data_IF_612456799921
#
_entry.id   IF_612456799921
#
_cell.length_a   1.000
_cell.length_b   1.000
_cell.length_c   1.000
_cell.angle_alpha   90.00
_cell.angle_beta   90.00
_cell.angle_gamma   90.00
#
_symmetry.space_group_name_H-M   'P 1'
#
loop_
_entity.id
_entity.type
_entity.pdbx_description
1 polymer ?
#
# COMPACT_ATOMS: atom_id res chain seq x y z
N UNK A 1 -28.33 6.26 6.79
CA UNK A 1 -27.54 5.54 7.77
C UNK A 1 -26.38 4.60 7.08
N UNK A 2 -25.25 4.94 7.42
CA UNK A 2 -24.10 3.55 6.90
C UNK A 2 -23.04 3.49 7.87
N UNK A 3 -23.09 2.08 7.46
CA UNK A 3 -22.11 1.25 8.41
C UNK A 3 -20.55 1.68 7.97
N UNK A 4 -19.58 2.12 8.93
CA UNK A 4 -18.28 2.84 8.40
C UNK A 4 -17.47 1.81 8.97
N UNK A 5 -16.36 1.51 8.53
CA UNK A 5 -15.07 0.81 8.83
C UNK A 5 -14.39 2.13 8.76
N UNK A 6 -13.51 2.09 9.98
CA UNK A 6 -12.29 3.15 10.21
C UNK A 6 -11.08 2.98 10.52
N UNK A 7 -9.81 2.94 9.76
CA UNK A 7 -8.68 2.64 9.63
C UNK A 7 -7.70 3.62 9.95
N UNK A 8 -6.89 3.82 11.28
CA UNK A 8 -5.64 4.27 11.03
C UNK A 8 -4.35 4.02 11.17
N UNK A 9 -3.05 4.09 10.23
CA UNK A 9 -1.96 3.78 10.32
C UNK A 9 -1.32 4.61 10.85
N UNK A 10 -0.24 4.22 11.87
CA UNK A 10 0.98 5.50 12.31
C UNK A 10 2.00 4.90 11.16
N UNK A 11 2.44 6.28 10.29
CA UNK A 11 3.19 6.32 9.01
C UNK A 11 5.04 6.89 9.59
N UNK A 12 5.95 6.06 9.28
CA UNK A 12 7.13 6.26 10.22
C UNK A 12 7.54 7.32 9.39
N UNK A 13 8.11 9.04 9.26
CA UNK A 13 8.32 9.47 8.44
C UNK A 13 7.96 10.46 7.76
N UNK A 14 7.06 11.41 8.56
CA UNK A 14 6.68 12.84 8.97
C UNK A 14 6.87 13.31 9.93
N UNK A 15 8.82 14.11 9.96
CA UNK A 15 9.02 14.49 11.42
C UNK A 15 8.60 16.15 11.69
N UNK A 16 8.45 16.59 9.61
CA UNK A 16 8.47 18.11 10.13
C UNK A 16 6.88 18.39 9.72
N UNK A 17 6.24 17.49 9.06
CA UNK A 17 4.84 17.59 9.24
C UNK A 17 4.05 18.73 9.99
N UNK A 18 3.69 20.10 9.90
CA UNK A 18 2.87 20.52 10.63
C UNK A 18 1.97 19.70 11.27
N UNK A 19 1.72 19.94 12.61
CA UNK A 19 0.92 18.84 13.54
C UNK A 19 -0.95 19.31 13.34
N UNK A 20 -1.14 20.17 12.40
CA UNK A 20 -2.52 20.62 11.64
C UNK A 20 -2.07 19.77 10.61
N UNK A 21 -1.14 19.20 10.03
CA UNK A 21 -1.59 18.58 8.44
C UNK A 21 -2.80 17.50 8.03
N UNK A 22 -3.16 18.08 6.93
CA UNK A 22 -4.45 17.45 6.66
C UNK A 22 -4.45 17.19 5.06
N UNK A 23 -4.76 16.55 4.54
CA UNK A 23 -4.73 15.98 2.79
C UNK A 23 -5.31 14.85 2.34
N UNK A 24 -6.37 15.31 1.82
CA UNK A 24 -6.69 14.16 0.98
C UNK A 24 -5.96 13.64 -0.08
N UNK A 25 -5.83 12.35 0.22
CA UNK A 25 -5.29 11.77 -0.64
C UNK A 25 -6.04 10.77 -2.10
N UNK A 26 -7.59 10.31 -1.15
CA UNK A 26 -8.98 10.23 -2.11
C UNK A 26 -10.03 10.70 -1.24
N UNK A 27 -10.87 10.68 -1.97
CA UNK A 27 -12.03 11.26 -1.68
C UNK A 27 -13.48 11.09 -2.61
N UNK A 28 -14.26 10.31 -2.39
CA UNK A 28 -15.96 10.29 -3.11
C UNK A 28 -16.54 10.33 -2.11
N UNK A 29 -17.71 10.14 -2.33
CA UNK A 29 -19.36 10.35 -1.47
C UNK A 29 -19.44 9.76 -0.39
N UNK A 30 -18.39 8.00 -0.57
CA UNK A 30 -18.45 6.98 0.47
C UNK A 30 -17.15 6.90 1.29
N UNK A 31 -15.95 7.20 0.21
CA UNK A 31 -14.70 6.30 1.29
C UNK A 31 -13.56 7.59 1.11
N UNK A 32 -12.73 7.86 2.24
CA UNK A 32 -12.23 8.85 2.58
C UNK A 32 -10.65 8.45 2.67
N UNK A 33 -9.46 9.14 2.53
CA UNK A 33 -7.90 8.21 2.39
C UNK A 33 -7.45 9.84 2.81
N UNK A 34 -6.82 9.76 3.99
CA UNK A 34 -6.12 11.05 4.28
C UNK A 34 -4.78 11.10 5.24
N UNK A 35 -3.76 11.67 4.20
CA UNK A 35 -2.73 11.94 5.68
C UNK A 35 -3.10 13.66 6.60
N UNK A 36 -2.45 12.79 7.73
CA UNK A 36 -3.13 13.59 8.86
C UNK A 36 -1.74 13.86 10.13
N UNK A 37 -1.58 14.94 10.18
CA UNK A 37 -0.49 15.12 11.04
C UNK A 37 -1.27 14.84 12.94
N UNK A 38 -0.35 14.98 13.75
CA UNK A 38 -1.29 14.26 14.89
C UNK A 38 -2.02 14.89 15.44
N UNK A 39 -2.36 16.20 15.35
CA UNK A 39 -3.29 17.48 16.14
C UNK A 39 -4.68 16.70 15.48
N UNK A 40 -4.33 16.77 13.96
CA UNK A 40 -5.75 16.27 12.96
C UNK A 40 -6.30 15.06 13.61
N UNK A 41 -5.47 14.11 13.48
CA UNK A 41 -5.81 12.67 13.95
C UNK A 41 -6.25 12.74 15.04
N UNK A 42 -5.66 13.64 16.20
CA UNK A 42 -6.41 14.06 17.94
C UNK A 42 -7.75 14.43 17.16
N UNK A 43 -7.81 15.19 16.68
CA UNK A 43 -9.20 15.82 16.47
C UNK A 43 -10.35 15.08 16.72
N UNK A 44 -9.82 14.23 15.32
CA UNK A 44 -10.93 13.26 14.61
C UNK A 44 -11.17 12.02 15.54
N UNK A 45 -10.13 11.95 16.15
CA UNK A 45 -9.85 10.65 17.49
C UNK A 45 -11.43 11.37 18.80
N UNK A 46 -10.82 12.77 19.05
CA UNK A 46 -11.52 13.76 20.21
C UNK A 46 -13.45 13.58 20.02
N UNK A 47 -13.46 13.61 17.99
CA UNK A 47 -14.75 13.60 17.56
C UNK A 47 -15.79 12.64 17.41
N UNK A 48 -14.99 11.38 17.33
CA UNK A 48 -15.95 10.59 17.56
C UNK A 48 -16.27 10.00 18.71
N UNK A 49 -15.46 10.41 19.91
CA UNK A 49 -16.00 10.17 21.51
C UNK A 49 -17.18 11.13 21.19
N UNK A 50 -17.16 12.36 21.43
CA UNK A 50 -17.72 13.37 21.42
C UNK A 50 -19.41 12.77 20.75
N UNK A 51 -19.28 12.55 19.76
CA UNK A 51 -20.48 12.17 18.88
C UNK A 51 -21.29 10.81 19.93
N UNK A 52 -20.47 9.77 20.48
CA UNK A 52 -20.69 8.77 21.10
C UNK A 52 -21.00 9.18 22.56
N UNK A 53 -20.97 10.22 22.77
CA UNK A 53 -21.56 10.92 24.35
C UNK A 53 -22.36 11.62 24.27
N UNK A 54 -23.15 12.62 22.76
CA UNK A 54 -23.67 13.62 22.80
C UNK A 54 -25.63 13.29 22.56
N UNK A 55 -25.55 12.01 22.64
CA UNK A 55 -27.36 11.15 22.17
C UNK A 55 -27.26 9.98 23.47
N UNK A 56 -27.56 10.07 25.04
CA UNK A 56 -28.34 9.53 25.37
C UNK A 56 -27.21 8.34 26.43
N UNK A 57 -26.19 8.41 26.51
CA UNK A 57 -24.94 7.58 27.57
C UNK A 57 -24.31 8.15 28.43
N UNK A 58 -24.91 8.28 29.36
CA UNK A 58 -24.20 8.56 30.87
C UNK A 58 -23.09 7.13 30.69
N UNK A 59 -21.88 8.15 30.32
CA UNK A 59 -20.33 7.33 30.15
C UNK A 59 -20.18 6.70 31.92
N UNK A 60 -20.13 5.73 31.64
CA UNK A 60 -19.85 4.93 33.07
C UNK A 60 -18.46 6.19 33.65
N UNK A 61 -17.93 6.10 34.95
CA UNK A 61 -16.62 6.70 35.04
C UNK A 61 -15.65 6.12 34.38
N UNK A 62 -15.24 4.41 34.86
CA UNK A 62 -14.46 3.55 34.06
C UNK A 62 -14.36 3.78 32.74
N UNK A 63 -15.35 4.16 31.71
CA UNK A 63 -15.13 4.57 30.41
C UNK A 63 -14.79 6.03 30.22
N UNK A 64 -14.88 6.28 31.08
CA UNK A 64 -14.05 8.31 30.78
C UNK A 64 -12.80 7.92 31.00
N UNK A 65 -12.26 7.62 32.16
CA UNK A 65 -10.91 7.08 32.34
C UNK A 65 -10.29 6.77 31.41
N UNK A 66 -10.75 5.33 30.76
CA UNK A 66 -10.22 4.84 29.80
C UNK A 66 -10.42 5.49 28.60
N UNK A 67 -11.14 6.31 28.14
CA UNK A 67 -11.54 7.13 26.73
C UNK A 67 -10.10 8.38 27.33
N UNK A 68 -9.86 9.03 28.53
CA UNK A 68 -9.16 10.01 29.04
C UNK A 68 -7.26 9.71 28.95
N UNK A 69 -7.35 8.31 29.43
CA UNK A 69 -6.26 7.63 29.70
C UNK A 69 -5.63 7.27 27.59
N UNK A 70 -6.61 6.63 27.02
CA UNK A 70 -6.46 6.76 25.58
C UNK A 70 -5.87 7.55 25.27
N UNK A 71 -6.14 9.05 25.31
CA UNK A 71 -6.00 10.21 24.82
C UNK A 71 -4.62 10.50 25.14
N UNK A 72 -4.61 10.12 26.43
CA UNK A 72 -2.87 10.39 27.40
C UNK A 72 -2.25 9.92 26.36
N UNK A 73 -2.30 8.67 26.37
CA UNK A 73 -1.28 7.75 25.40
C UNK A 73 -0.74 8.17 24.23
N UNK A 74 -1.90 8.38 23.44
CA UNK A 74 -1.82 9.12 21.53
C UNK A 74 -1.01 10.15 22.00
N UNK A 75 -1.50 11.22 22.94
CA UNK A 75 -0.16 12.56 22.84
C UNK A 75 1.01 12.19 23.36
N UNK A 76 1.64 10.97 24.27
CA UNK A 76 2.34 10.97 24.74
C UNK A 76 3.67 10.00 23.63
N UNK A 77 2.66 8.58 23.03
CA UNK A 77 3.29 7.95 21.98
C UNK A 77 3.64 8.39 20.58
N UNK A 78 2.65 9.21 20.15
CA UNK A 78 2.59 9.60 18.89
C UNK A 78 2.60 10.68 18.36
N UNK A 79 2.81 12.06 19.11
CA UNK A 79 3.10 13.13 18.80
C UNK A 79 3.35 13.84 17.36
N UNK A 80 4.65 13.29 17.53
CA UNK A 80 5.22 13.10 15.95
C UNK A 80 5.30 13.01 15.13
N UNK A 81 4.65 11.69 15.18
CA UNK A 81 3.86 10.73 14.00
C UNK A 81 3.05 11.37 13.25
N UNK A 82 2.83 11.24 11.48
CA UNK A 82 1.67 11.06 10.56
C UNK A 82 1.30 9.85 11.06
N UNK A 83 -0.20 10.19 10.27
CA UNK A 83 -0.94 9.23 10.52
C UNK A 83 -1.75 9.01 8.72
N UNK A 84 -1.68 7.83 8.12
CA UNK A 84 -2.78 7.71 6.87
C UNK A 84 -3.76 6.95 7.66
N UNK A 85 -5.05 7.42 7.83
CA UNK A 85 -6.50 7.87 7.75
C UNK A 85 -7.62 7.42 6.86
N UNK A 86 -8.03 6.14 6.73
CA UNK A 86 -9.14 5.17 5.58
C UNK A 86 -10.40 5.76 6.65
N UNK A 87 -11.14 6.00 6.07
CA UNK A 87 -12.59 5.87 6.42
C UNK A 87 -13.09 5.07 5.14
N UNK A 88 -13.87 4.08 5.47
CA UNK A 88 -14.59 3.47 4.18
C UNK A 88 -16.41 3.68 4.78
N UNK A 89 -17.67 3.74 3.96
CA UNK A 89 -18.75 3.74 4.39
C UNK A 89 -19.35 2.90 3.10
N UNK A 90 -20.68 1.73 3.58
CA UNK A 90 -21.46 1.67 3.12
C UNK A 90 -22.32 1.54 3.48
N UNK A 91 -23.83 2.47 2.72
CA UNK A 91 -25.16 2.37 3.40
C UNK A 91 -25.95 1.35 3.74
N UNK A 92 -26.48 1.41 4.51
CA UNK A 92 -26.64 0.28 5.42
C UNK A 92 -27.74 -0.55 4.79
N UNK A 93 -28.30 -0.27 3.38
CA UNK A 93 -29.27 -0.46 2.40
C UNK A 93 -28.87 -1.39 1.54
N UNK A 94 -27.09 -0.98 1.57
CA UNK A 94 -26.78 -2.52 0.82
C UNK A 94 -26.26 -3.24 1.22
N UNK A 95 -26.24 -3.69 2.92
CA UNK A 95 -25.63 -4.38 3.96
C UNK A 95 -27.09 -5.15 4.32
N UNK A 96 -28.15 -4.53 3.87
CA UNK A 96 -29.56 -5.67 4.88
C UNK A 96 -29.63 -6.77 4.13
N UNK A 97 -29.15 -7.02 3.21
CA UNK A 97 -29.05 -8.80 2.31
C UNK A 97 -28.21 -9.69 2.94
N UNK A 98 -27.28 -8.79 3.67
CA UNK A 98 -25.84 -9.76 4.25
C UNK A 98 -26.60 -10.93 5.56
N UNK A 99 -25.96 -12.08 5.71
CA UNK A 99 -26.33 -12.93 7.14
C UNK A 99 -25.51 -11.94 7.92
N UNK A 100 -25.63 -12.30 8.94
CA UNK A 100 -24.63 -11.89 10.30
C UNK A 100 -23.05 -12.23 9.94
N UNK A 101 -23.09 -13.29 9.72
CA UNK A 101 -22.19 -14.20 9.32
C UNK A 101 -21.30 -13.47 8.48
N UNK A 102 -21.41 -13.06 7.28
CA UNK A 102 -21.02 -12.27 5.93
C UNK A 102 -20.48 -10.44 6.74
N UNK A 103 -21.60 -10.41 7.64
CA UNK A 103 -21.01 -8.83 8.06
C UNK A 103 -20.37 -8.76 8.96
N UNK A 104 -20.13 -10.12 9.83
CA UNK A 104 -18.87 -9.94 11.00
C UNK A 104 -17.83 -10.81 10.95
N UNK A 105 -17.56 -11.48 9.70
CA UNK A 105 -16.74 -12.37 10.04
C UNK A 105 -15.91 -12.13 8.27
N UNK A 106 -16.51 -11.45 6.94
CA UNK A 106 -15.99 -10.96 6.25
C UNK A 106 -16.69 -9.65 5.84
N UNK A 107 -16.54 -8.54 5.99
CA UNK A 107 -17.44 -7.48 5.92
C UNK A 107 -16.73 -6.88 4.78
N UNK A 108 -17.34 -6.38 3.94
CA UNK A 108 -16.81 -5.97 2.51
C UNK A 108 -16.25 -4.47 2.79
N UNK A 109 -16.31 -3.98 3.88
CA UNK A 109 -15.31 -2.57 4.08
C UNK A 109 -13.66 -3.46 3.90
N UNK A 110 -13.44 -4.38 4.74
CA UNK A 110 -12.18 -4.80 4.90
C UNK A 110 -11.54 -4.50 3.42
N UNK A 111 -12.57 -5.33 2.17
CA UNK A 111 -11.73 -5.36 1.08
C UNK A 111 -11.60 -4.34 0.29
N UNK A 112 -12.49 -3.23 0.44
CA UNK A 112 -12.32 -1.69 0.31
C UNK A 112 -11.37 -1.25 1.07
N UNK A 113 -11.41 -1.39 2.47
CA UNK A 113 -9.98 -0.35 3.28
C UNK A 113 -8.77 -1.02 2.97
N UNK A 114 -8.57 -2.50 2.36
CA UNK A 114 -7.43 -2.97 1.91
C UNK A 114 -6.72 -2.56 0.54
N UNK A 115 -7.78 -2.55 -0.26
CA UNK A 115 -7.82 -1.70 -1.57
C UNK A 115 -7.28 -0.21 -1.79
N UNK A 116 -8.03 0.32 -0.34
CA UNK A 116 -7.68 1.91 -0.61
C UNK A 116 -5.98 1.94 0.32
N UNK A 117 -6.00 1.19 1.47
CA UNK A 117 -4.77 1.39 1.88
C UNK A 117 -3.64 0.82 1.07
N UNK A 118 -3.53 -0.37 -0.05
CA UNK A 118 -2.63 -0.79 -0.83
C UNK A 118 -2.51 0.20 -2.20
N UNK A 119 -3.67 0.82 -2.84
CA UNK A 119 -2.93 1.93 -3.60
C UNK A 119 -2.23 2.98 -2.87
N UNK A 120 -2.61 3.68 -1.64
CA UNK A 120 -2.07 4.78 -0.90
C UNK A 120 -0.74 4.62 -0.61
N UNK A 121 -0.52 3.23 0.14
CA UNK A 121 0.77 2.94 0.43
C UNK A 121 1.70 3.00 -0.85
N UNK A 122 1.27 2.58 -1.91
CA UNK A 122 2.16 2.32 -2.81
C UNK A 122 2.22 3.44 -3.86
N UNK A 123 1.24 4.31 -4.01
CA UNK A 123 1.36 5.87 -4.04
C UNK A 123 2.51 6.60 -3.71
N UNK A 124 2.32 6.45 -2.18
CA UNK A 124 3.16 7.43 -1.68
C UNK A 124 4.45 6.93 -1.57
N UNK A 125 4.70 5.96 -1.52
CA UNK A 125 6.25 4.56 -1.78
C UNK A 125 7.06 5.60 -3.12
N UNK A 126 5.70 5.55 -4.20
CA UNK A 126 6.39 5.33 -5.20
C UNK A 126 6.57 6.97 -5.40
N UNK A 127 6.47 7.80 -4.65
CA UNK A 127 6.40 9.09 -4.91
C UNK A 127 7.87 9.97 -4.15
N UNK A 128 7.93 9.15 -3.24
CA UNK A 128 9.06 9.77 -2.54
C UNK A 128 10.17 9.68 -3.05
N UNK A 129 11.52 10.57 -2.67
CA UNK A 129 12.48 11.01 -2.88
C UNK A 129 13.79 10.04 -2.07
N UNK A 130 13.37 9.62 -0.86
CA UNK A 130 13.90 9.12 -0.23
C UNK A 130 13.92 7.35 -0.63
N UNK A 131 15.18 6.97 -0.24
CA UNK A 131 15.19 5.33 -1.24
C UNK A 131 14.91 4.36 -0.09
N UNK A 132 15.01 4.72 1.04
CA UNK A 132 14.26 3.68 1.90
C UNK A 132 12.70 3.85 1.99
N UNK A 133 11.87 2.52 2.02
CA UNK A 133 10.80 2.52 1.66
C UNK A 133 9.77 2.80 3.48
N UNK A 134 8.87 3.24 3.37
CA UNK A 134 8.37 3.58 4.59
C UNK A 134 7.57 2.53 4.92
N UNK A 135 7.44 1.95 6.66
CA UNK A 135 6.55 1.05 7.25
C UNK A 135 5.43 1.70 7.66
N UNK A 136 4.53 1.04 6.97
CA UNK A 136 3.18 1.25 8.36
C UNK A 136 2.43 0.92 9.16
N UNK A 137 2.55 0.94 10.26
CA UNK A 137 1.80 0.59 11.57
C UNK A 137 0.29 0.33 11.83
N UNK A 138 -0.40 -0.31 11.61
CA UNK A 138 -2.12 -0.41 11.85
C UNK A 138 -1.98 -0.04 13.28
N UNK A 139 -2.54 1.24 13.84
CA UNK A 139 -2.52 1.44 15.55
C UNK A 139 -4.06 1.64 15.71
N UNK A 140 -5.05 1.88 14.55
CA UNK A 140 -6.73 1.52 15.51
C UNK A 140 -7.27 1.39 13.85
N UNK A 141 -8.36 0.36 14.77
CA UNK A 141 -9.58 -0.17 13.89
C UNK A 141 -10.81 0.16 14.50
N UNK A 142 -11.56 0.14 13.42
CA UNK A 142 -13.05 0.28 14.68
C UNK A 142 -14.66 0.56 12.85
N UNK A 143 -15.09 -0.23 13.91
CA UNK A 143 -16.83 -0.31 12.77
C UNK A 143 -17.43 0.42 13.71
N UNK A 144 -18.53 1.45 12.82
CA UNK A 144 -19.71 2.24 13.43
C UNK A 144 -20.48 2.64 12.67
N UNK A 145 -21.59 2.68 13.15
CA UNK A 145 -22.81 3.74 12.54
C UNK A 145 -22.70 5.06 12.69
N UNK A 146 -22.90 5.47 11.17
CA UNK A 146 -22.58 6.96 10.71
C UNK A 146 -24.22 7.17 10.84
N UNK A 147 -24.80 8.66 10.96
CA UNK A 147 -26.22 9.26 10.32
C UNK A 147 -25.61 10.82 10.34
N UNK A 148 -25.72 11.40 9.20
CA UNK A 148 -25.92 12.95 9.10
C UNK A 148 -23.65 13.28 9.49
N UNK A 149 -23.42 12.25 9.15
CA UNK A 149 -21.96 12.46 9.48
C UNK A 149 -21.53 12.25 10.25
N UNK A 150 -22.22 11.87 11.75
CA UNK A 150 -22.30 12.11 13.24
C UNK A 150 -21.77 10.33 13.25
N UNK A 151 -21.00 10.23 14.13
CA UNK A 151 -21.04 8.69 14.57
C UNK A 151 -21.75 8.55 15.78
N UNK A 152 -22.96 7.39 15.39
CA UNK A 152 -23.99 7.21 16.71
C UNK A 152 -23.88 6.53 17.24
N UNK A 153 -22.97 5.42 16.71
CA UNK A 153 -22.50 3.96 17.51
C UNK A 153 -21.49 3.34 17.07
N UNK A 154 -20.72 2.67 18.49
CA UNK A 154 -19.51 1.72 17.84
C UNK A 154 -20.19 0.08 18.16
N UNK A 155 -19.86 -0.53 17.18
CA UNK A 155 -19.66 -2.15 17.31
C UNK A 155 -18.18 -2.73 17.95
N UNK A 156 -17.40 -2.50 17.45
CA UNK A 156 -16.40 -2.92 17.73
C UNK A 156 -15.07 -1.79 17.40
N UNK A 157 -14.02 -1.93 18.16
CA UNK A 157 -12.86 -0.65 18.25
C UNK A 157 -11.39 -1.46 18.79
N UNK A 158 -10.62 -1.56 18.13
CA UNK A 158 -9.02 -2.08 18.25
C UNK A 158 -8.15 -1.26 18.37
N UNK A 159 -7.12 -0.95 19.57
CA UNK A 159 -6.16 -0.56 19.08
C UNK A 159 -5.06 -1.20 19.33
N UNK A 160 -3.92 -0.92 18.75
CA UNK A 160 -2.83 -1.48 19.01
C UNK A 160 -1.53 -0.26 19.91
N UNK A 161 -1.40 -0.91 20.72
CA UNK A 161 0.49 0.04 21.09
C UNK A 161 1.43 -0.53 20.86
N UNK A 162 2.03 0.23 19.96
CA UNK A 162 3.62 -0.51 20.05
C UNK A 162 4.30 0.92 19.82
N UNK A 163 5.81 0.33 20.23
CA UNK A 163 6.43 1.56 20.37
C UNK A 163 7.99 1.35 19.68
N UNK A 164 7.90 2.08 18.46
CA UNK A 164 9.38 2.02 17.61
C UNK A 164 8.90 3.52 17.10
N UNK A 165 10.27 4.23 16.52
CA UNK A 165 10.58 5.51 16.14
C UNK A 165 11.49 5.27 14.91
N UNK A 166 10.95 5.41 13.76
CA UNK A 166 11.75 5.90 12.58
C UNK A 166 11.60 7.00 11.93
N UNK A 167 12.79 7.98 11.78
CA UNK A 167 12.85 9.36 10.91
C UNK A 167 12.56 9.45 9.66
N UNK A 168 11.11 9.76 8.91
CA UNK A 168 11.88 10.13 7.47
C UNK A 168 10.58 11.05 7.05
N UNK A 169 11.51 11.55 5.90
CA UNK A 169 10.34 13.27 5.65
C UNK A 169 9.76 13.02 4.64
N UNK A 170 8.36 13.38 4.23
CA UNK A 170 7.51 13.19 3.09
C UNK A 170 7.37 15.05 3.06
N UNK A 171 7.60 15.63 1.92
CA UNK A 171 7.22 16.89 1.31
C UNK A 171 6.02 16.83 0.46
N UNK A 172 5.39 18.31 0.42
CA UNK A 172 4.12 18.74 -0.10
C UNK A 172 4.25 18.02 -1.63
N UNK A 173 5.27 18.17 -1.84
CA UNK A 173 5.50 17.83 -3.55
C UNK A 173 4.99 15.94 -3.98
N UNK A 174 6.23 15.89 -2.60
CA UNK A 174 5.62 14.42 -3.11
C UNK A 174 4.23 13.57 -2.48
N UNK A 175 3.77 14.26 -1.77
CA UNK A 175 2.03 14.12 -0.98
C UNK A 175 1.18 14.91 -2.63
N UNK A 176 1.90 15.59 -3.55
CA UNK A 176 0.78 15.71 -4.31
C UNK A 176 0.89 14.86 -5.89
N UNK A 177 2.25 14.40 -5.64
CA UNK A 177 2.71 13.34 -6.86
C UNK A 177 1.77 11.65 -6.32
N UNK A 178 2.03 11.85 -5.18
CA UNK A 178 1.35 10.53 -4.61
C UNK A 178 -0.25 10.53 -5.08
N UNK A 179 -0.98 11.93 -4.68
CA UNK A 179 -2.46 11.96 -4.63
C UNK A 179 -2.80 11.72 -6.45
N UNK A 180 -1.81 12.30 -7.30
CA UNK A 180 -1.63 12.06 -8.12
C UNK A 180 -1.98 10.52 -9.00
N UNK A 181 -1.00 9.60 -8.69
CA UNK A 181 -0.62 8.77 -8.98
C UNK A 181 -1.50 7.69 -8.23
N UNK A 182 -1.85 8.08 -6.98
CA UNK A 182 -3.24 7.13 -6.42
C UNK A 182 -4.15 6.67 -7.58
N UNK A 183 -5.20 7.64 -7.84
CA UNK A 183 -6.49 7.19 -8.51
C UNK A 183 -5.70 6.64 -9.91
N UNK A 184 -4.60 6.61 -10.46
CA UNK A 184 -4.31 5.40 -11.49
C UNK A 184 -3.66 4.61 -11.53
N UNK A 185 -3.57 3.90 -9.66
CA UNK A 185 -2.90 2.85 -9.18
C UNK A 185 -4.44 2.42 -8.72
N UNK A 186 -5.30 3.11 -8.29
CA UNK A 186 -6.49 2.27 -7.70
C UNK A 186 -7.83 2.06 -8.69
N UNK A 187 -7.46 2.85 -9.57
CA UNK A 187 -8.86 2.33 -10.94
C UNK A 187 -8.08 1.25 -12.07
N UNK A 188 -7.08 0.80 -11.92
CA UNK A 188 -6.60 -0.04 -12.65
C UNK A 188 -6.43 -1.74 -11.99
N UNK A 189 -7.56 -2.91 -12.36
CA UNK A 189 -7.40 -3.68 -11.74
C UNK A 189 -6.04 -4.58 -11.86
N UNK A 190 -4.90 -4.02 -13.01
CA UNK A 190 -4.14 -4.67 -13.01
C UNK A 190 -2.91 -4.67 -11.81
N UNK A 191 -2.99 -3.18 -11.33
CA UNK A 191 -2.28 -3.18 -10.01
C UNK A 191 -2.51 -3.34 -8.72
N UNK A 192 -4.16 -4.02 -8.62
CA UNK A 192 -4.57 -4.36 -7.04
C UNK A 192 -3.50 -5.51 -6.73
N UNK A 193 -3.50 -6.30 -7.14
CA UNK A 193 -2.08 -7.43 -6.75
C UNK A 193 -1.42 -7.29 -6.41
N UNK A 194 -0.82 -6.53 -7.45
CA UNK A 194 0.80 -5.77 -7.39
C UNK A 194 0.94 -5.24 -6.03
N UNK A 195 -0.27 -3.96 -5.78
CA UNK A 195 0.02 -3.18 -4.48
C UNK A 195 -0.24 -3.87 -3.54
N UNK A 196 -1.43 -4.86 -3.21
CA UNK A 196 -1.66 -5.46 -2.76
C UNK A 196 -0.57 -6.35 -2.01
N UNK A 197 0.42 -6.59 -2.60
CA UNK A 197 1.42 -7.66 -2.39
C UNK A 197 2.70 -6.47 -1.46
N UNK A 198 2.77 -5.64 -2.24
CA UNK A 198 3.76 -4.52 -1.87
C UNK A 198 3.57 -3.39 -1.06
N UNK A 199 2.57 -3.53 -0.48
CA UNK A 199 1.84 -2.98 0.46
C UNK A 199 2.19 -3.79 2.15
N UNK A 200 1.45 -4.99 1.89
CA UNK A 200 2.27 -6.16 2.79
C UNK A 200 3.52 -6.16 3.18
N UNK A 201 4.08 -6.33 2.09
CA UNK A 201 5.85 -5.70 2.47
C UNK A 201 6.44 -4.46 3.44
N UNK A 202 5.56 -3.66 3.29
CA UNK A 202 6.06 -2.37 4.12
C UNK A 202 5.42 -2.08 5.66
N UNK A 203 4.39 -3.52 5.95
CA UNK A 203 3.88 -3.87 7.14
C UNK A 203 5.16 -4.25 8.22
N UNK A 204 5.64 -3.58 9.00
CA UNK A 204 6.71 -4.09 10.14
C UNK A 204 5.57 -5.80 10.82
N UNK A 205 6.06 -6.20 11.25
CA UNK A 205 5.86 -7.54 12.11
C UNK A 205 7.17 -8.22 12.57
N UNK A 206 7.05 -8.21 14.05
CA UNK A 206 7.79 -8.59 14.94
C UNK A 206 8.86 -9.85 14.80
N UNK A 207 8.19 -10.68 13.75
CA UNK A 207 8.80 -12.11 13.39
C UNK A 207 9.16 -12.45 12.24
N UNK A 208 8.38 -11.58 11.21
CA UNK A 208 8.45 -11.30 9.72
C UNK A 208 9.12 -10.74 8.76
N UNK A 209 10.54 -10.48 8.89
CA UNK A 209 11.33 -10.06 7.54
C UNK A 209 11.22 -10.91 6.35
N UNK A 210 11.07 -12.27 6.65
CA UNK A 210 10.70 -13.61 5.69
C UNK A 210 9.59 -13.02 4.81
N UNK A 211 8.09 -12.69 5.54
CA UNK A 211 7.07 -12.43 5.13
C UNK A 211 6.64 -11.04 3.98
N UNK A 212 7.43 -10.09 4.94
CA UNK A 212 7.28 -8.63 4.20
C UNK A 212 8.77 -9.06 3.03
N UNK A 213 9.76 -9.91 2.92
CA UNK A 213 10.52 -10.19 1.95
C UNK A 213 9.70 -10.75 0.76
N UNK A 214 9.25 -12.06 0.99
CA UNK A 214 7.78 -13.00 0.18
C UNK A 214 7.27 -12.11 -0.06
N UNK A 215 6.39 -11.13 0.15
CA UNK A 215 5.61 -10.11 -0.16
C UNK A 215 6.23 -8.91 -1.02
N UNK A 216 7.24 -8.30 -0.83
CA UNK A 216 8.31 -7.79 -2.13
C UNK A 216 8.74 -8.75 -3.09
N UNK A 217 9.18 -9.72 -3.03
CA UNK A 217 9.68 -10.70 -4.19
C UNK A 217 8.12 -10.80 -5.09
N UNK A 218 7.49 -11.71 -4.75
CA UNK A 218 6.12 -11.25 -5.35
C UNK A 218 5.29 -10.44 -5.64
N UNK A 219 5.50 -9.51 -5.20
CA UNK A 219 4.78 -8.29 -6.28
C UNK A 219 5.94 -8.00 -7.22
N UNK A 220 7.17 -7.99 -7.08
CA UNK A 220 8.15 -8.26 -8.21
C UNK A 220 7.86 -8.81 -9.55
N UNK A 221 7.80 -10.03 -8.59
CA UNK A 221 7.57 -11.57 -10.01
C UNK A 221 6.27 -11.34 -10.41
N UNK A 222 5.40 -10.60 -9.98
CA UNK A 222 4.02 -10.34 -10.83
C UNK A 222 4.09 -9.48 -11.43
N UNK A 223 4.42 -8.22 -11.17
CA UNK A 223 4.96 -6.94 -11.65
C UNK A 223 5.78 -7.30 -13.17
N UNK A 224 6.86 -8.07 -13.06
CA UNK A 224 7.45 -8.30 -14.36
C UNK A 224 6.90 -9.22 -15.15
N UNK A 225 5.77 -10.27 -14.34
CA UNK A 225 5.20 -11.19 -15.59
C UNK A 225 3.65 -9.95 -16.64
N UNK A 226 3.50 -9.03 -15.65
CA UNK A 226 2.03 -8.31 -16.34
C UNK A 226 2.85 -7.58 -17.19
N UNK A 227 3.95 -6.78 -16.31
CA UNK A 227 4.77 -5.87 -17.80
C UNK A 227 5.04 -6.81 -19.10
N UNK A 228 5.57 -7.96 -18.36
CA UNK A 228 5.94 -8.47 -19.58
C UNK A 228 4.71 -8.38 -21.23
N UNK A 229 3.85 -9.00 -20.88
CA UNK A 229 2.82 -8.65 -21.93
C UNK A 229 2.34 -7.23 -22.58
N UNK A 230 2.62 -6.47 -21.89
CA UNK A 230 2.54 -4.81 -22.34
C UNK A 230 4.01 -4.97 -23.51
N UNK A 231 5.13 -5.23 -22.66
CA UNK A 231 6.26 -4.82 -23.11
C UNK A 231 6.06 -5.79 -24.79
N UNK A 232 5.51 -6.76 -24.70
CA UNK A 232 5.59 -8.12 -26.09
C UNK A 232 4.33 -6.94 -26.88
N UNK A 233 2.86 -6.53 -26.77
CA UNK A 233 2.51 -5.91 -27.34
C UNK A 233 2.83 -4.71 -28.14
N UNK A 234 3.48 -3.84 -27.60
CA UNK A 234 4.58 -2.77 -28.01
C UNK A 234 5.17 -3.33 -28.89
N UNK A 235 6.05 -4.17 -28.50
CA UNK A 235 7.35 -3.94 -29.21
C UNK A 235 6.82 -5.25 -30.68
N UNK A 236 5.73 -6.17 -30.91
CA UNK A 236 4.62 -6.42 -32.16
C UNK A 236 4.13 -5.23 -32.49
N UNK A 237 3.80 -4.40 -31.82
CA UNK A 237 3.04 -3.33 -32.34
C UNK A 237 4.02 -2.45 -33.34
N UNK A 238 4.98 -1.98 -32.90
CA UNK A 238 6.28 -1.57 -33.19
C UNK A 238 6.53 -1.82 -34.65
N UNK A 239 6.73 -3.46 -34.56
CA UNK A 239 7.25 -4.56 -35.78
C UNK A 239 6.14 -4.63 -36.67
N UNK A 240 4.57 -4.75 -36.46
CA UNK A 240 3.57 -4.69 -37.43
C UNK A 240 3.67 -3.69 -38.20
N UNK A 241 4.04 -2.22 -38.73
CA UNK A 241 4.42 -1.39 -39.64
C UNK A 241 5.61 -2.06 -40.61
N UNK A 242 6.14 -3.04 -40.41
CA UNK A 242 7.32 -3.71 -41.10
C UNK A 242 6.11 -4.68 -41.12
N UNK A 243 5.80 -5.45 -42.40
CA UNK A 243 5.03 -6.19 -42.84
C UNK A 243 5.55 -7.94 -41.76
N UNK A 244 4.42 -8.24 -41.82
CA UNK A 244 4.72 -9.56 -40.90
C UNK A 244 5.71 -11.10 -41.44
N UNK A 245 5.81 -10.22 -42.50
CA UNK A 245 6.83 -11.87 -43.51
C UNK A 245 8.42 -11.02 -43.27
N UNK A 246 8.81 -9.79 -42.61
CA UNK A 246 10.44 -9.69 -42.28
C UNK A 246 10.79 -11.12 -41.29
N UNK A 247 12.27 -10.98 -41.80
CA UNK A 247 12.84 -11.97 -40.76
C UNK A 247 13.13 -11.27 -39.12
N UNK A 248 13.14 -10.09 -39.10
CA UNK A 248 13.34 -9.07 -38.11
C UNK A 248 11.97 -9.48 -37.53
N UNK A 249 11.20 -9.27 -37.64
CA UNK A 249 9.80 -9.68 -36.87
C UNK A 249 9.50 -11.25 -36.72
N UNK A 250 10.05 -12.21 -37.15
CA UNK A 250 10.17 -13.59 -37.03
C UNK A 250 11.10 -13.85 -36.05
N UNK A 251 12.31 -13.39 -35.79
CA UNK A 251 13.12 -13.14 -34.99
C UNK A 251 12.60 -12.69 -33.80
N UNK A 252 12.28 -11.40 -33.59
CA UNK A 252 11.76 -11.08 -31.84
C UNK A 252 10.49 -11.97 -31.79
N UNK A 253 9.42 -12.21 -32.61
CA UNK A 253 8.48 -12.97 -32.43
C UNK A 253 8.62 -14.71 -31.18
N UNK A 254 9.89 -14.78 -32.43
CA UNK A 254 10.72 -16.20 -31.53
C UNK A 254 11.22 -16.43 -30.05
N UNK A 255 12.22 -14.76 -30.52
CA UNK A 255 12.32 -14.71 -29.27
C UNK A 255 11.72 -14.41 -27.70
N UNK A 256 10.57 -13.63 -28.06
CA UNK A 256 9.45 -13.77 -27.18
C UNK A 256 8.64 -14.38 -27.01
N UNK A 257 8.61 -16.05 -27.73
CA UNK A 257 8.05 -17.19 -27.67
C UNK A 257 8.66 -17.91 -26.57
N UNK A 258 10.17 -17.73 -26.58
CA UNK A 258 11.29 -18.57 -25.96
C UNK A 258 10.97 -17.87 -24.64
N UNK A 259 10.53 -16.50 -24.31
CA UNK A 259 10.70 -15.86 -23.20
C UNK A 259 9.37 -16.28 -22.41
N UNK A 260 8.10 -16.49 -23.07
CA UNK A 260 6.89 -16.89 -22.64
C UNK A 260 6.96 -18.29 -21.85
N UNK A 261 8.44 -19.26 -22.02
CA UNK A 261 8.54 -20.49 -20.88
C UNK A 261 8.82 -20.47 -19.81
N UNK A 262 8.71 -21.27 -19.35
CA UNK A 262 8.48 -21.76 -17.90
C UNK A 262 9.92 -21.40 -16.83
N UNK A 263 11.06 -20.65 -17.65
CA UNK A 263 12.40 -20.88 -17.24
C UNK A 263 12.95 -19.53 -17.04
N UNK A 264 12.13 -18.48 -17.01
CA UNK A 264 12.81 -17.05 -17.35
C UNK A 264 12.27 -15.76 -16.70
N UNK A 265 12.14 -16.01 -15.29
CA UNK A 265 12.00 -14.88 -14.92
C UNK A 265 13.45 -13.84 -14.83
N UNK A 266 14.48 -14.08 -14.88
CA UNK A 266 15.90 -13.32 -15.21
C UNK A 266 15.88 -12.99 -16.40
N UNK A 267 15.39 -13.32 -17.91
CA UNK A 267 15.35 -12.87 -18.91
C UNK A 267 14.09 -11.87 -19.23
N UNK A 268 12.84 -11.97 -18.42
CA UNK A 268 11.70 -11.33 -18.46
C UNK A 268 12.75 -9.70 -17.87
N UNK A 269 12.94 -10.31 -16.50
CA UNK A 269 13.54 -8.72 -15.68
C UNK A 269 14.50 -8.27 -16.89
N UNK A 270 15.31 -8.89 -17.15
CA UNK A 270 16.31 -7.89 -18.27
C UNK A 270 15.24 -7.47 -19.55
N UNK A 271 14.82 -7.85 -19.77
CA UNK A 271 13.76 -7.38 -20.85
C UNK A 271 12.99 -6.09 -20.55
N UNK A 272 12.68 -6.04 -19.46
CA UNK A 272 11.63 -5.01 -18.74
C UNK A 272 12.88 -4.33 -18.11
N UNK A 273 14.21 -4.52 -17.93
CA UNK A 273 15.31 -2.87 -17.58
C UNK A 273 15.56 -2.56 -18.64
N UNK A 274 15.99 -3.57 -19.66
CA UNK A 274 15.95 -2.66 -21.28
C UNK A 274 14.63 -1.98 -21.85
N UNK A 275 13.41 -1.82 -21.44
CA UNK A 275 12.49 -1.01 -21.88
C UNK A 275 12.43 0.32 -20.87
N UNK A 276 12.77 0.18 -19.66
CA UNK A 276 12.13 1.45 -19.03
C UNK A 276 13.57 1.98 -18.55
N UNK A 277 14.98 0.87 -18.22
CA UNK A 277 16.10 2.17 -17.89
C UNK A 277 17.05 1.62 -18.90
N UNK A 278 17.46 1.62 -20.03
CA UNK A 278 18.60 1.50 -21.00
C UNK A 278 20.02 1.81 -20.10
N UNK A 279 20.28 2.90 -19.45
CA UNK A 279 21.32 3.00 -18.77
C UNK A 279 22.15 2.36 -17.99
N UNK A 280 20.95 1.55 -16.84
CA UNK A 280 21.74 0.39 -16.04
C UNK A 280 21.01 -0.25 -15.93
N UNK A 281 21.08 -0.98 -16.79
CA UNK A 281 20.72 -2.74 -17.19
C UNK A 281 21.05 -3.39 -16.58
N UNK A 282 22.34 -3.43 -16.98
CA UNK A 282 23.24 -4.91 -15.98
C UNK A 282 23.47 -4.50 -14.56
N UNK A 283 24.06 -3.68 -13.80
CA UNK A 283 23.43 -3.08 -12.49
C UNK A 283 22.26 -3.39 -11.93
N UNK A 284 21.04 -3.36 -12.58
CA UNK A 284 19.79 -4.00 -11.80
C UNK A 284 19.97 -5.19 -12.41
N UNK A 285 20.26 -6.03 -13.23
CA UNK A 285 20.28 -7.07 -13.71
C UNK A 285 20.95 -8.05 -12.35
N UNK A 286 21.95 -7.66 -12.49
CA UNK A 286 23.13 -7.94 -11.22
C UNK A 286 22.35 -8.02 -10.08
N UNK A 287 21.66 -6.94 -9.60
CA UNK A 287 20.80 -6.70 -8.35
C UNK A 287 19.85 -7.57 -8.10
N UNK A 288 19.09 -7.96 -9.22
CA UNK A 288 18.38 -9.09 -9.12
C UNK A 288 18.11 -10.03 -9.35
N UNK A 289 19.95 -10.59 -9.90
CA UNK A 289 20.36 -12.11 -9.90
C UNK A 289 20.53 -12.22 -8.35
N UNK A 290 21.06 -11.13 -7.68
CA UNK A 290 21.53 -11.61 -6.43
C UNK A 290 20.66 -11.44 -5.30
N UNK A 291 19.67 -11.09 -5.35
CA UNK A 291 18.02 -11.10 -4.43
C UNK A 291 17.65 -12.52 -4.74
N UNK A 292 17.60 -13.29 -6.09
CA UNK A 292 16.76 -14.16 -6.47
C UNK A 292 17.83 -15.06 -6.28
N UNK A 293 19.01 -15.27 -6.10
CA UNK A 293 19.80 -16.39 -5.64
C UNK A 293 19.64 -16.27 -3.91
N UNK A 294 19.58 -15.51 -3.26
CA UNK A 294 19.13 -14.89 -2.13
C UNK A 294 18.37 -16.18 -1.77
N UNK A 295 17.18 -15.55 -2.05
CA UNK A 295 15.82 -16.37 -2.18
C UNK A 295 15.61 -17.50 -2.13
N UNK A 296 16.37 -18.19 -3.46
CA UNK A 296 16.32 -19.53 -3.67
C UNK A 296 17.35 -20.49 -2.50
N UNK A 297 18.73 -19.84 -2.28
CA UNK A 297 19.30 -20.27 -1.14
C UNK A 297 18.16 -20.61 -0.10
N UNK A 298 17.60 -19.92 0.25
CA UNK A 298 17.24 -19.75 1.56
C UNK A 298 15.64 -20.72 1.22
N UNK A 299 14.89 -20.94 0.21
CA UNK A 299 14.26 -21.81 -0.02
C UNK A 299 14.50 -23.23 -0.14
N UNK A 300 15.67 -23.67 -0.41
CA UNK A 300 16.38 -24.68 -0.90
C UNK A 300 16.92 -25.41 1.01
N UNK A 301 16.87 -24.59 1.78
CA UNK A 301 17.70 -24.89 3.44
C UNK A 301 18.91 -24.40 3.52
N UNK A 302 19.75 -23.12 2.43
CA UNK A 302 20.70 -22.62 2.64
C UNK A 302 20.37 -22.09 4.24
N UNK A 303 21.38 -22.39 5.15
CA UNK A 303 21.26 -21.30 6.64
C UNK A 303 21.73 -19.86 6.01
N UNK A 304 20.16 -19.12 6.16
CA UNK A 304 20.43 -17.95 5.82
C UNK A 304 19.81 -17.11 7.15
N UNK A 305 20.44 -16.50 7.69
CA UNK A 305 19.48 -15.52 8.98
C UNK A 305 18.57 -14.57 8.10
N UNK A 306 17.47 -15.06 8.95
CA UNK A 306 15.97 -14.13 8.18
C UNK A 306 16.11 -12.47 8.10
N UNK A 307 17.17 -11.80 9.26
CA UNK A 307 17.55 -10.22 9.23
C UNK A 307 18.91 -10.19 7.99
N UNK A 308 19.45 -10.98 7.28
CA UNK A 308 20.24 -10.72 5.99
C UNK A 308 19.55 -11.31 4.96
N UNK A 309 18.63 -11.16 5.35
CA UNK A 309 17.05 -11.48 3.35
C UNK A 309 17.02 -10.10 3.32
N UNK A 310 17.27 -9.95 1.66
CA UNK A 310 17.28 -8.55 0.80
C UNK A 310 16.11 -7.74 1.19
N UNK A 311 15.37 -7.46 1.85
CA UNK A 311 13.98 -6.91 1.93
C UNK A 311 14.35 -5.50 0.88
N UNK A 312 14.96 -4.85 1.75
CA UNK A 312 14.86 -3.44 1.11
C UNK A 312 15.47 -3.30 -0.20
N UNK A 313 16.22 -3.84 -0.33
CA UNK A 313 16.80 -4.13 -1.75
C UNK A 313 16.01 -4.64 -2.73
N UNK A 314 15.02 -5.62 -2.38
CA UNK A 314 13.72 -6.08 -3.11
C UNK A 314 12.52 -4.98 -3.52
N UNK A 315 12.64 -4.10 -2.53
CA UNK A 315 11.44 -2.63 -2.68
C UNK A 315 12.30 -1.69 -3.19
N UNK A 316 13.11 -1.37 -3.14
CA UNK A 316 14.28 -0.53 -3.75
C UNK A 316 13.71 -0.71 -5.45
N UNK A 317 14.08 -2.12 -5.87
CA UNK A 317 14.08 -2.52 -7.19
C UNK A 317 12.61 -2.54 -7.85
N UNK A 318 12.13 -3.11 -7.11
CA UNK A 318 10.43 -3.13 -7.32
C UNK A 318 9.95 -1.50 -7.73
N UNK A 319 9.85 -0.67 -6.33
CA UNK A 319 9.99 0.39 -6.72
C UNK A 319 9.95 1.18 -7.79
N UNK A 320 11.61 0.84 -8.12
CA UNK A 320 12.28 1.48 -9.60
C UNK A 320 11.53 1.67 -10.21
N UNK A 321 11.19 0.45 -10.70
CA UNK A 321 10.74 -0.16 -12.16
C UNK A 321 9.08 0.38 -12.17
N UNK A 322 8.35 0.48 -11.24
CA UNK A 322 6.66 0.38 -10.09
C UNK A 322 6.88 1.86 -11.49
N UNK A 323 7.95 2.81 -10.61
CA UNK A 323 7.78 3.95 -10.73
C UNK A 323 7.47 4.42 -12.60
N UNK A 324 8.79 3.63 -13.43
CA UNK A 324 9.02 3.88 -14.89
C UNK A 324 7.96 3.55 -15.30
N UNK A 325 6.95 2.53 -14.81
CA UNK A 325 5.63 1.91 -15.43
C UNK A 325 4.04 2.94 -15.49
N UNK A 326 4.21 3.72 -13.78
CA UNK A 326 3.25 4.71 -13.71
C UNK A 326 3.76 5.79 -14.84
N UNK A 327 5.29 6.03 -14.98
CA UNK A 327 5.15 7.68 -15.80
C UNK A 327 5.09 7.28 -17.22
N UNK A 328 5.08 5.65 -17.75
CA UNK A 328 4.67 5.82 -19.05
C UNK A 328 3.20 5.17 -19.29
N UNK A 329 2.44 5.19 -18.27
CA UNK A 329 0.76 5.27 -18.43
C UNK A 329 0.46 6.32 -18.35
N UNK A 330 1.03 7.23 -17.94
CA UNK A 330 0.47 9.14 -17.66
C UNK A 330 0.73 9.76 -18.77
N UNK A 331 1.28 9.06 -19.59
CA UNK A 331 1.54 9.86 -21.17
C UNK A 331 0.89 9.39 -22.24
#
# INVERSE_FOLDING_TARGET
MDIVLIQAFKFDGIYDAPQNYERDIYKDDYNIVKMLGFTKYLDIFENKISGLNDERRNLTHIQKERIESEIHNLKVIYHSNAFLYIDVAIPYDQLKHLSSEQLWEKPPHLELASNLFSAATSAITACRASIVSPSYEKISEGFYARQNGVIIKEFSNYNIEQNDISMMHLDDREIDSAIAVFKHIYDKKEFKTITSLFSQSLIPTENARLFSFISAWRSLEVFIAKSQQDIQEISLGRLKDKSDDTPDYKFIKKILDVTDGKYHLLQRFYLLATYYNENNIEEDFNEFQSIQKVRNDYFHGTNIDQKDLPLERTQKLFRKYFIFKLHSGLK
#
